data_IF_792879244276
#
_entry.id   IF_792879244276
#
_cell.length_a   1.000
_cell.length_b   1.000
_cell.length_c   1.000
_cell.angle_alpha   90.00
_cell.angle_beta   90.00
_cell.angle_gamma   90.00
#
_symmetry.space_group_name_H-M   'P 1'
#
loop_
_entity.id
_entity.type
_entity.pdbx_description
1 polymer ?
#
# COMPACT_ATOMS: atom_id res chain seq x y z
N UNK A 1 6.37 13.69 -1.39
CA UNK A 1 6.67 11.87 -2.03
C UNK A 1 6.11 11.26 -3.62
N UNK A 2 6.74 10.52 -4.11
CA UNK A 2 6.51 9.84 -5.04
C UNK A 2 5.61 9.25 -5.27
N UNK A 3 4.16 9.40 -5.51
CA UNK A 3 3.27 8.60 -5.22
C UNK A 3 3.48 7.60 -6.15
N UNK A 4 3.43 7.03 -7.26
CA UNK A 4 3.57 6.45 -8.26
C UNK A 4 4.96 5.16 -7.97
N UNK A 5 5.67 6.00 -7.37
CA UNK A 5 7.00 4.99 -6.76
C UNK A 5 6.58 4.68 -5.57
N UNK A 6 5.86 4.86 -4.44
CA UNK A 6 5.92 4.52 -3.65
C UNK A 6 3.81 2.88 -4.17
N UNK A 7 3.82 3.20 -4.73
CA UNK A 7 2.80 2.31 -5.56
C UNK A 7 3.71 1.02 -6.24
N UNK A 8 4.57 1.39 -6.75
CA UNK A 8 5.54 0.56 -7.60
C UNK A 8 6.06 0.08 -6.57
N UNK A 9 6.10 0.04 -5.18
CA UNK A 9 7.17 -0.67 -4.40
C UNK A 9 5.88 -1.48 -3.50
N UNK A 10 4.99 -0.92 -3.52
CA UNK A 10 4.20 -1.49 -2.67
C UNK A 10 3.08 -2.92 -3.34
N UNK A 11 3.40 -2.93 -5.04
CA UNK A 11 2.91 -4.12 -5.82
C UNK A 11 4.28 -5.16 -5.70
N UNK A 12 5.95 -4.59 -5.67
CA UNK A 12 6.69 -5.27 -5.67
C UNK A 12 7.09 -6.42 -4.52
N UNK A 13 6.55 -5.21 -3.49
CA UNK A 13 6.24 -6.47 -1.82
C UNK A 13 5.32 -7.22 -2.00
N UNK A 14 5.75 -8.29 -2.26
CA UNK A 14 4.59 -9.71 -1.75
C UNK A 14 3.88 -9.78 -0.35
N UNK A 15 2.99 -9.88 -0.29
CA UNK A 15 2.01 -9.68 0.71
C UNK A 15 0.94 -10.59 0.06
N UNK A 16 1.17 -11.54 0.16
CA UNK A 16 -0.13 -12.67 0.72
C UNK A 16 -0.50 -12.62 1.81
N UNK A 17 -2.24 -12.95 2.02
CA UNK A 17 -2.41 -13.02 3.80
C UNK A 17 -1.57 -13.95 4.48
N UNK A 18 -1.61 -12.79 5.49
CA UNK A 18 -0.55 -13.36 7.02
C UNK A 18 0.75 -13.53 5.87
N UNK A 19 1.56 -12.63 5.23
CA UNK A 19 2.44 -12.40 4.93
C UNK A 19 2.84 -10.64 4.28
N UNK A 20 2.39 -9.94 5.04
CA UNK A 20 2.25 -8.10 4.66
C UNK A 20 3.27 -7.40 4.92
N UNK A 21 3.83 -8.23 5.51
CA UNK A 21 5.27 -7.26 6.43
C UNK A 21 6.25 -6.69 5.31
N UNK A 22 6.83 -7.24 4.64
CA UNK A 22 7.27 -6.29 3.50
C UNK A 22 6.34 -4.79 3.19
N UNK A 23 5.22 -5.43 2.52
CA UNK A 23 4.48 -4.02 2.47
C UNK A 23 3.66 -2.91 3.93
N UNK A 24 3.60 -3.46 5.09
CA UNK A 24 3.42 -2.55 6.15
C UNK A 24 4.49 -2.14 7.05
N UNK A 25 5.89 -2.55 6.42
CA UNK A 25 7.11 -1.52 6.45
C UNK A 25 7.33 -0.44 5.88
N UNK A 26 6.74 -0.98 4.01
CA UNK A 26 6.63 0.59 3.47
C UNK A 26 5.81 1.62 3.60
N UNK A 27 4.58 0.90 3.82
CA UNK A 27 3.53 1.81 4.19
C UNK A 27 4.10 2.92 5.60
N UNK A 28 4.32 1.85 6.55
CA UNK A 28 4.58 2.38 8.02
C UNK A 28 5.67 3.83 7.58
N UNK A 29 6.77 3.33 6.82
CA UNK A 29 7.77 4.41 6.27
C UNK A 29 7.27 5.53 5.57
N UNK A 30 6.10 5.66 4.43
CA UNK A 30 5.42 6.80 4.29
C UNK A 30 4.76 7.20 5.12
N UNK A 31 4.29 7.16 5.69
CA UNK A 31 3.27 7.44 6.74
C UNK A 31 4.33 8.66 7.90
N UNK A 32 5.31 7.57 8.36
CA UNK A 32 6.43 8.68 8.79
C UNK A 32 6.77 9.45 8.33
N UNK A 33 7.31 9.43 7.14
CA UNK A 33 7.52 10.21 5.98
C UNK A 33 6.98 11.80 6.07
N UNK A 34 5.60 11.42 5.94
CA UNK A 34 4.40 11.91 5.96
C UNK A 34 4.48 13.06 7.27
N UNK A 35 5.13 12.54 8.63
CA UNK A 35 4.78 13.76 9.56
C UNK A 35 3.89 13.22 11.04
N UNK A 36 3.30 11.69 10.44
CA UNK A 36 2.61 11.18 10.70
C UNK A 36 3.18 10.36 12.23
N UNK A 37 1.93 10.34 13.50
CA UNK A 37 1.67 9.09 14.26
C UNK A 37 1.64 7.79 13.93
N UNK A 38 2.31 7.10 13.52
CA UNK A 38 2.09 5.69 13.03
C UNK A 38 2.39 4.51 13.49
N UNK A 39 1.76 3.55 14.00
CA UNK A 39 2.44 2.29 14.55
C UNK A 39 1.81 0.89 13.54
N UNK A 40 2.73 -0.40 14.04
CA UNK A 40 2.31 -1.72 13.44
C UNK A 40 1.87 -2.29 14.94
N UNK A 41 0.82 -2.91 14.68
CA UNK A 41 0.19 -3.39 15.83
C UNK A 41 0.59 -5.11 16.17
N UNK A 42 0.04 -5.57 16.88
CA UNK A 42 0.70 -7.28 17.06
C UNK A 42 0.12 -8.07 16.69
N UNK A 43 -0.96 -7.69 15.38
CA UNK A 43 -1.47 -8.62 14.46
C UNK A 43 -1.04 -8.06 12.85
N UNK A 44 0.06 -7.21 12.72
CA UNK A 44 0.76 -6.68 11.54
C UNK A 44 -0.30 -6.06 11.07
N UNK A 45 -1.21 -4.97 11.68
CA UNK A 45 -1.88 -3.65 11.15
C UNK A 45 -1.01 -2.90 11.15
N UNK A 46 -1.30 -1.76 9.96
CA UNK A 46 -0.44 -0.34 9.96
C UNK A 46 -1.48 0.40 10.60
N UNK A 47 -1.46 1.33 11.70
CA UNK A 47 -2.20 2.48 12.12
C UNK A 47 -1.68 3.79 12.22
N UNK A 48 -2.38 4.70 11.44
CA UNK A 48 -2.05 6.04 11.73
C UNK A 48 -2.55 7.04 12.23
N UNK A 49 -2.82 8.05 12.57
CA UNK A 49 -3.71 8.93 13.38
C UNK A 49 -3.05 10.67 12.93
N UNK A 50 -4.06 11.02 12.38
CA UNK A 50 -3.95 12.77 12.09
C UNK A 50 -4.52 13.69 12.98
N UNK A 51 -4.51 14.19 13.78
CA UNK A 51 -5.04 15.29 14.68
C UNK A 51 -5.66 14.40 16.13
N UNK A 52 -6.34 15.01 16.61
CA UNK A 52 -7.11 14.63 18.05
C UNK A 52 -8.41 15.30 18.71
N UNK A 53 -9.16 15.14 17.30
CA UNK A 53 -10.41 16.20 17.38
C UNK A 53 -11.65 15.05 17.04
N UNK A 54 -12.83 15.06 17.40
CA UNK A 54 -14.30 14.52 17.06
C UNK A 54 -14.93 15.66 16.06
N UNK A 55 -15.77 15.00 14.83
CA UNK A 55 -15.84 13.10 15.00
C UNK A 55 -14.77 12.86 13.80
N UNK A 56 -14.21 11.85 14.44
CA UNK A 56 -13.23 10.94 13.53
C UNK A 56 -13.86 10.41 12.34
N UNK A 57 -12.98 10.58 11.31
CA UNK A 57 -13.31 9.62 9.75
C UNK A 57 -12.15 8.58 10.01
N UNK A 58 -12.20 7.53 9.45
CA UNK A 58 -11.77 5.83 9.64
C UNK A 58 -11.14 5.95 7.69
N UNK A 59 -10.41 6.11 7.61
CA UNK A 59 -10.09 5.66 6.03
C UNK A 59 -9.01 3.97 6.20
N UNK A 60 -9.78 2.80 5.59
CA UNK A 60 -9.65 1.39 5.74
C UNK A 60 -9.14 0.94 4.32
N UNK A 61 -8.04 0.00 4.71
CA UNK A 61 -7.62 -0.90 3.51
C UNK A 61 -6.81 -2.02 3.67
N UNK A 62 -6.56 -2.58 2.73
CA UNK A 62 -5.84 -3.51 3.31
C UNK A 62 -4.36 -4.55 2.59
N UNK A 63 -3.67 -4.86 2.93
CA UNK A 63 -2.14 -5.00 1.90
C UNK A 63 -2.58 -6.53 1.26
N UNK A 64 -2.72 -6.96 1.77
CA UNK A 64 -2.82 -8.21 1.52
C UNK A 64 -3.26 -8.53 0.09
N UNK A 65 -2.71 -9.45 -1.01
CA UNK A 65 -2.89 -9.89 -2.51
C UNK A 65 -3.61 -10.73 -2.66
N UNK A 66 -4.40 -11.72 -3.64
CA UNK A 66 -4.27 -12.95 -4.25
C UNK A 66 -2.64 -12.93 -5.13
N UNK A 67 -2.75 -14.59 -4.80
CA UNK A 67 -1.76 -14.54 -5.90
C UNK A 67 -1.29 -14.32 -7.21
N UNK A 68 -0.58 -14.29 -7.59
CA UNK A 68 -0.51 -13.24 -8.63
C UNK A 68 -0.47 -14.56 -10.12
N UNK A 69 0.04 -15.97 -9.63
CA UNK A 69 -0.49 -16.74 -10.81
C UNK A 69 0.58 -17.09 -11.38
N UNK A 70 0.40 -17.46 -12.93
CA UNK A 70 1.82 -17.51 -13.64
C UNK A 70 2.37 -16.48 -14.14
N UNK A 71 3.76 -15.98 -14.29
CA UNK A 71 4.20 -14.79 -14.37
C UNK A 71 4.06 -14.43 -15.83
N UNK A 72 3.97 -15.60 -16.89
CA UNK A 72 4.03 -15.76 -18.26
C UNK A 72 2.91 -15.17 -18.63
N UNK A 73 1.89 -15.47 -18.22
CA UNK A 73 0.64 -14.53 -18.81
C UNK A 73 0.28 -13.26 -18.35
N UNK A 74 1.77 -11.67 -17.60
CA UNK A 74 1.12 -11.28 -17.52
C UNK A 74 1.91 -10.40 -18.37
N UNK A 75 1.59 -9.21 -19.16
CA UNK A 75 2.32 -8.31 -20.34
C UNK A 75 3.45 -7.89 -19.25
N UNK A 76 3.48 -7.77 -17.90
CA UNK A 76 4.92 -6.54 -17.51
C UNK A 76 4.68 -7.16 -15.83
N UNK A 77 6.21 -6.91 -15.80
CA UNK A 77 6.54 -7.53 -13.62
C UNK A 77 5.76 -6.40 -13.08
N UNK A 78 5.63 -6.87 -11.70
CA UNK A 78 5.03 -6.39 -10.82
C UNK A 78 5.38 -4.91 -10.34
N UNK A 79 4.57 -3.79 -9.89
CA UNK A 79 5.12 -2.15 -9.76
C UNK A 79 5.75 -1.70 -11.31
N UNK A 80 5.36 -2.79 -12.32
CA UNK A 80 6.23 -1.30 -13.25
C UNK A 80 5.31 -0.38 -14.34
N UNK A 81 5.53 0.42 -14.51
CA UNK A 81 4.97 1.71 -15.10
C UNK A 81 5.24 1.44 -16.15
N UNK A 82 3.73 1.10 -17.05
CA UNK A 82 3.99 1.58 -18.11
C UNK A 82 2.53 1.78 -19.11
N UNK A 83 2.34 2.85 -19.94
CA UNK A 83 1.42 2.64 -20.74
C UNK A 83 0.61 3.88 -19.96
N UNK A 84 1.04 4.40 -19.44
CA UNK A 84 0.74 5.57 -18.49
C UNK A 84 -0.41 5.01 -17.12
N UNK A 85 -0.01 3.14 -16.24
CA UNK A 85 -0.84 2.85 -15.50
C UNK A 85 0.55 2.32 -14.83
N UNK A 86 0.49 1.83 -13.68
CA UNK A 86 1.49 1.12 -12.55
C UNK A 86 0.85 -0.54 -12.71
N UNK A 87 1.47 -1.02 -13.32
CA UNK A 87 0.78 -2.78 -13.37
C UNK A 87 1.37 -3.43 -12.29
N UNK A 88 0.44 -4.07 -12.01
CA UNK A 88 0.97 -5.35 -10.74
C UNK A 88 -0.92 -5.62 -9.98
N UNK A 89 -0.73 -6.94 -9.39
CA UNK A 89 -1.83 -7.88 -8.69
C UNK A 89 -1.19 -6.67 -7.38
N UNK A 90 -2.92 -6.48 -6.86
CA UNK A 90 -2.73 -5.20 -5.59
C UNK A 90 -3.22 -3.46 -6.10
N UNK A 91 -2.87 -3.27 -7.40
CA UNK A 91 -3.18 -1.90 -8.43
C UNK A 91 -4.25 -1.28 -8.35
N UNK A 92 -5.35 -2.12 -8.39
CA UNK A 92 -6.56 -1.88 -8.48
C UNK A 92 -7.29 -2.18 -6.76
N UNK A 93 -7.48 -3.47 -6.23
CA UNK A 93 -7.35 -4.60 -5.05
C UNK A 93 -6.10 -4.41 -4.31
N UNK A 94 -5.84 -3.89 -3.21
CA UNK A 94 -6.21 -2.20 -3.05
C UNK A 94 -5.40 -1.43 -2.86
N UNK A 95 -4.01 -1.67 -2.74
CA UNK A 95 -2.65 -0.82 -3.02
C UNK A 95 -2.53 0.18 -3.67
N UNK A 96 -3.18 0.74 -4.77
CA UNK A 96 -3.54 1.98 -5.79
C UNK A 96 -4.60 3.24 -4.87
N UNK A 97 -5.99 2.70 -4.56
CA UNK A 97 -6.42 3.16 -3.52
C UNK A 97 -6.22 3.48 -1.90
N UNK A 98 -5.45 2.66 -1.43
CA UNK A 98 -4.36 2.79 -0.19
C UNK A 98 -3.22 4.23 -0.32
N UNK A 99 -3.00 3.96 -1.58
CA UNK A 99 -2.02 5.53 -1.58
C UNK A 99 -2.92 6.43 -2.22
N UNK A 100 -3.52 6.39 -2.88
CA UNK A 100 -4.49 7.74 -3.09
C UNK A 100 -5.48 8.86 -1.47
N UNK A 101 -5.47 7.39 -0.37
CA UNK A 101 -6.26 7.82 0.71
C UNK A 101 -4.58 8.72 1.14
N UNK A 102 -3.31 8.41 1.14
CA UNK A 102 -2.52 9.17 1.51
C UNK A 102 -1.98 10.29 0.92
N UNK A 103 -2.41 9.97 -0.14
CA UNK A 103 -1.84 11.77 -0.85
C UNK A 103 -3.25 12.66 -0.91
N UNK A 104 -4.07 11.72 -0.17
CA UNK A 104 -5.31 12.65 -0.04
C UNK A 104 -5.38 13.52 1.17
N UNK A 105 -4.43 12.86 2.62
CA UNK A 105 -3.92 13.38 3.79
C UNK A 105 -2.96 14.89 3.59
#
# INVERSE_FOLDING_TARGET
MDWIRLLSRLLQAESLPGQEGEAAALLLEALKGMGLTATLDEAGNVEALLGEKEPEVVLTGHLDVVPVGDPLHWPYPQGTVAQEAVWGRGAVDMKGPLVAMLLAL
#
